data_IF_783843072387
#
_entry.id   IF_783843072387
#
_cell.length_a   1.000
_cell.length_b   1.000
_cell.length_c   1.000
_cell.angle_alpha   90.00
_cell.angle_beta   90.00
_cell.angle_gamma   90.00
#
_symmetry.space_group_name_H-M   'P 1'
#
loop_
_entity.id
_entity.type
_entity.pdbx_description
1 polymer ?
#
# COMPACT_ATOMS: atom_id res chain seq x y z
N UNK A 1 -52.31 38.78 -14.50
CA UNK A 1 -52.53 37.66 -14.71
C UNK A 1 -50.52 37.10 -14.46
N UNK A 2 -49.86 36.83 -13.56
CA UNK A 2 -49.08 36.39 -13.61
C UNK A 2 -48.79 35.24 -12.42
N UNK A 3 -48.52 34.18 -13.36
CA UNK A 3 -48.12 33.11 -12.73
C UNK A 3 -46.45 32.99 -12.19
N UNK A 4 -46.20 32.01 -11.02
CA UNK A 4 -45.39 32.14 -10.80
C UNK A 4 -45.29 30.40 -10.54
N UNK A 5 -44.15 29.80 -11.49
CA UNK A 5 -43.85 28.69 -11.19
C UNK A 5 -43.05 28.10 -10.67
N UNK A 6 -43.80 27.70 -9.20
CA UNK A 6 -42.79 26.99 -7.92
C UNK A 6 -42.14 25.40 -8.32
N UNK A 7 -41.03 24.94 -8.95
CA UNK A 7 -40.42 24.40 -9.12
C UNK A 7 -39.85 23.86 -7.72
N UNK A 8 -40.51 22.74 -7.22
CA UNK A 8 -40.14 21.70 -6.28
C UNK A 8 -38.92 21.38 -7.07
N UNK A 9 -37.61 21.08 -6.45
CA UNK A 9 -36.74 20.39 -6.92
C UNK A 9 -36.01 19.51 -6.19
N UNK A 10 -37.01 18.22 -5.84
CA UNK A 10 -36.50 16.47 -5.50
C UNK A 10 -34.97 16.89 -4.32
N UNK A 11 -35.64 16.83 -3.26
CA UNK A 11 -35.03 16.87 -1.74
C UNK A 11 -35.12 15.12 -1.59
N UNK A 12 -35.95 14.21 -2.06
CA UNK A 12 -36.41 12.80 -1.31
C UNK A 12 -35.91 12.25 -2.94
N UNK A 13 -35.60 12.03 -3.56
CA UNK A 13 -34.81 11.23 -4.47
C UNK A 13 -33.22 11.13 -4.07
N UNK A 14 -32.37 11.85 -3.26
CA UNK A 14 -31.29 12.04 -3.16
C UNK A 14 -31.34 10.73 -1.73
N UNK A 15 -32.39 10.87 -0.84
CA UNK A 15 -31.92 9.98 0.05
C UNK A 15 -32.50 8.50 -0.55
N UNK A 16 -33.38 8.29 -1.23
CA UNK A 16 -34.11 7.40 -1.57
C UNK A 16 -33.15 6.17 -2.87
N UNK A 17 -31.97 7.01 -3.46
CA UNK A 17 -30.86 6.80 -4.54
C UNK A 17 -29.96 6.12 -3.09
N UNK A 18 -29.51 6.84 -2.53
CA UNK A 18 -28.54 6.46 -1.04
C UNK A 18 -29.00 5.00 -0.41
N UNK A 19 -30.75 4.85 -0.08
CA UNK A 19 -31.33 3.91 0.56
C UNK A 19 -30.98 2.52 -0.84
N UNK A 20 -31.28 2.57 -1.69
CA UNK A 20 -31.10 1.82 -2.74
C UNK A 20 -29.52 1.07 -2.93
N UNK A 21 -28.89 2.58 -2.80
CA UNK A 21 -27.31 1.83 -3.14
C UNK A 21 -26.78 1.36 -1.81
N UNK A 22 -27.02 1.24 -0.55
CA UNK A 22 -26.76 0.89 0.86
C UNK A 22 -27.15 -0.86 0.41
N UNK A 23 -28.05 -1.12 0.04
CA UNK A 23 -28.88 -2.46 -0.36
C UNK A 23 -27.69 -3.33 -1.02
N UNK A 24 -26.24 -2.34 -1.87
CA UNK A 24 -25.84 -3.33 -3.23
C UNK A 24 -24.80 -4.11 -2.25
N UNK A 25 -24.17 -3.66 -0.95
CA UNK A 25 -23.19 -4.55 -0.17
C UNK A 25 -23.89 -5.64 1.14
N UNK A 26 -24.28 -6.43 0.56
CA UNK A 26 -24.57 -7.71 1.09
C UNK A 26 -23.68 -8.40 2.29
N UNK A 27 -22.21 -8.18 1.92
CA UNK A 27 -21.20 -8.81 2.26
C UNK A 27 -20.68 -7.87 3.23
N UNK A 28 -19.88 -8.43 4.22
CA UNK A 28 -19.13 -7.65 5.26
C UNK A 28 -18.06 -6.88 4.49
N UNK A 29 -17.44 -8.03 3.84
CA UNK A 29 -16.15 -7.58 3.18
C UNK A 29 -15.96 -7.55 1.62
N UNK A 30 -15.98 -6.85 1.52
CA UNK A 30 -15.50 -6.00 -0.30
C UNK A 30 -13.88 -6.35 -1.20
N UNK A 31 -13.78 -6.87 -1.89
CA UNK A 31 -12.35 -7.06 -2.56
C UNK A 31 -12.27 -6.44 -3.88
N UNK A 32 -11.15 -5.61 -4.58
CA UNK A 32 -11.45 -5.14 -5.52
C UNK A 32 -10.31 -5.54 -6.21
N UNK A 33 -10.25 -6.58 -6.86
CA UNK A 33 -8.88 -7.27 -8.02
C UNK A 33 -8.85 -6.87 -9.19
N UNK A 34 -7.81 -6.62 -9.75
CA UNK A 34 -7.12 -6.35 -11.21
C UNK A 34 -7.89 -7.66 -12.06
N UNK A 35 -8.23 -7.63 -12.97
CA UNK A 35 -8.65 -8.84 -13.77
C UNK A 35 -7.77 -9.01 -15.44
N UNK A 36 -6.26 -8.46 -15.32
CA UNK A 36 -5.95 -8.17 -16.36
C UNK A 36 -4.13 -8.01 -15.48
N UNK A 37 -3.60 -7.42 -16.26
CA UNK A 37 -2.06 -7.47 -16.34
C UNK A 37 -1.75 -6.49 -15.29
N UNK A 38 -2.20 -5.33 -14.49
CA UNK A 38 -2.43 -4.55 -13.75
C UNK A 38 -2.86 -3.19 -14.33
N UNK A 39 -2.70 -2.03 -13.70
CA UNK A 39 -2.87 -0.85 -14.42
C UNK A 39 -4.58 -0.30 -14.91
N UNK A 40 -5.38 -1.36 -14.28
CA UNK A 40 -6.61 -1.33 -14.63
C UNK A 40 -7.94 -0.48 -14.26
N UNK A 41 -6.97 0.54 -13.42
CA UNK A 41 -7.83 1.93 -12.46
C UNK A 41 -8.18 1.39 -11.31
N UNK A 42 -8.02 0.32 -10.85
CA UNK A 42 -8.32 0.05 -9.54
C UNK A 42 -8.81 0.76 -8.20
N UNK A 43 -7.44 1.50 -8.07
CA UNK A 43 -6.99 2.76 -6.78
C UNK A 43 -8.67 3.91 -7.42
N UNK A 44 -9.02 3.65 -8.37
CA UNK A 44 -10.14 4.64 -8.53
C UNK A 44 -11.59 4.14 -8.18
N UNK A 45 -11.53 2.58 -8.10
CA UNK A 45 -12.64 1.96 -7.58
C UNK A 45 -12.80 1.99 -6.18
N UNK A 46 -11.57 1.79 -5.46
CA UNK A 46 -11.18 1.91 -4.20
C UNK A 46 -11.71 3.07 -3.52
N UNK A 47 -11.08 4.21 -4.69
CA UNK A 47 -11.27 5.74 -3.58
C UNK A 47 -12.91 5.95 -3.61
N UNK A 48 -13.84 5.48 -4.51
CA UNK A 48 -15.27 5.79 -4.75
C UNK A 48 -16.12 4.49 -3.22
N UNK A 49 -15.41 3.52 -3.20
CA UNK A 49 -15.92 2.75 -2.27
C UNK A 49 -15.29 3.33 -1.06
N UNK A 50 -14.60 3.17 -0.42
CA UNK A 50 -13.70 4.27 0.69
C UNK A 50 -14.31 5.16 1.36
N UNK A 51 -15.48 5.73 0.52
CA UNK A 51 -16.57 6.87 1.20
C UNK A 51 -17.74 6.01 2.28
N UNK A 52 -17.39 4.90 1.72
CA UNK A 52 -18.72 4.03 2.45
C UNK A 52 -18.16 2.81 3.41
N UNK A 53 -17.21 2.78 3.47
CA UNK A 53 -16.52 1.11 4.49
C UNK A 53 -15.85 1.88 5.47
N UNK A 54 -15.89 1.26 6.77
CA UNK A 54 -14.56 1.31 7.96
C UNK A 54 -13.57 1.28 7.57
N UNK A 55 -13.09 0.57 6.66
CA UNK A 55 -11.76 -0.08 6.68
C UNK A 55 -10.99 -0.29 5.40
N UNK A 56 -10.20 0.02 4.68
CA UNK A 56 -9.56 -0.13 3.86
C UNK A 56 -8.32 -0.99 3.84
N UNK A 57 -8.41 -2.04 3.48
CA UNK A 57 -6.85 -2.85 3.85
C UNK A 57 -6.54 -3.13 2.23
N UNK A 58 -4.93 -3.22 2.61
CA UNK A 58 -4.18 -3.69 1.26
C UNK A 58 -3.24 -5.36 2.08
N UNK A 59 -3.24 -6.19 1.17
CA UNK A 59 -3.36 -7.47 1.67
C UNK A 59 -2.17 -7.94 1.20
N UNK A 60 -1.46 -7.30 0.34
CA UNK A 60 -0.09 -8.14 -0.73
C UNK A 60 0.44 -6.67 -1.49
N UNK A 61 1.69 -7.18 -1.84
CA UNK A 61 2.74 -6.49 -2.65
C UNK A 61 3.39 -5.21 -1.41
N UNK A 62 3.91 -4.40 -2.07
CA UNK A 62 4.89 -3.33 -2.21
C UNK A 62 4.78 -2.77 -2.64
N UNK A 63 5.40 -1.37 -2.41
CA UNK A 63 5.64 -0.13 -3.10
C UNK A 63 5.34 0.17 -4.56
N UNK A 64 5.14 -0.87 -5.36
CA UNK A 64 5.44 -1.05 -7.06
C UNK A 64 4.04 -0.97 -7.89
N UNK A 65 3.05 -0.34 -7.14
CA UNK A 65 1.98 0.02 -7.96
C UNK A 65 1.52 1.43 -7.29
N UNK A 66 1.59 2.90 -8.19
CA UNK A 66 0.91 4.08 -7.56
C UNK A 66 -0.56 4.02 -7.75
N UNK A 67 -1.33 4.93 -7.20
CA UNK A 67 -2.57 5.60 -7.11
C UNK A 67 -2.59 6.53 -6.52
N UNK A 68 -2.79 7.60 -7.61
CA UNK A 68 -3.29 9.08 -7.28
C UNK A 68 -4.78 9.51 -7.35
N UNK A 69 -5.32 10.10 -5.77
CA UNK A 69 -5.94 10.41 -5.62
C UNK A 69 -6.48 11.85 -5.26
N UNK A 70 -7.44 12.67 -6.29
CA UNK A 70 -7.46 14.07 -5.97
C UNK A 70 -8.82 14.42 -4.82
N UNK A 71 -8.59 14.56 -4.12
CA UNK A 71 -9.88 15.40 -2.42
C UNK A 71 -9.80 16.52 -2.75
N UNK A 72 -10.47 16.92 -2.51
CA UNK A 72 -11.16 18.77 -2.03
C UNK A 72 -9.79 19.71 -2.80
N UNK A 73 -9.72 18.81 -4.16
CA UNK A 73 -8.52 19.88 -4.72
C UNK A 73 -7.04 19.43 -4.31
N UNK A 74 -6.50 18.64 -3.84
CA UNK A 74 -5.60 18.36 -3.49
C UNK A 74 -5.62 16.97 -3.81
N UNK A 75 -4.33 16.59 -4.29
CA UNK A 75 -3.57 15.64 -4.94
C UNK A 75 -3.09 15.21 -4.29
N UNK A 76 -3.11 13.84 -3.66
CA UNK A 76 -2.28 12.53 -2.96
C UNK A 76 -1.81 11.39 -3.91
N UNK A 77 -0.75 10.86 -3.56
CA UNK A 77 0.09 10.06 -4.39
C UNK A 77 0.55 8.59 -3.14
N UNK A 78 -0.06 7.85 -3.80
CA UNK A 78 0.26 6.31 -2.83
C UNK A 78 0.67 5.46 -3.37
N UNK A 79 1.43 4.44 -2.71
CA UNK A 79 2.43 3.50 -3.04
C UNK A 79 1.93 2.62 -2.24
N UNK A 80 2.33 2.45 -1.28
CA UNK A 80 1.94 1.63 -0.37
C UNK A 80 0.89 1.64 1.07
N UNK A 81 0.44 3.16 1.52
CA UNK A 81 -0.95 3.34 1.84
C UNK A 81 -1.55 2.93 1.32
N UNK A 82 -2.60 2.79 1.87
CA UNK A 82 -4.15 2.16 1.33
C UNK A 82 -4.77 3.65 0.77
N UNK A 83 -5.03 4.18 -0.37
CA UNK A 83 -5.92 5.30 -0.80
C UNK A 83 -7.15 5.70 -0.25
N UNK A 84 -7.71 4.75 0.77
CA UNK A 84 -8.91 5.13 1.88
C UNK A 84 -8.31 5.84 2.98
N UNK A 85 -7.31 6.04 3.48
CA UNK A 85 -6.89 7.13 4.44
C UNK A 85 -7.07 8.29 4.36
N UNK A 86 -7.58 9.01 3.03
CA UNK A 86 -8.06 9.84 2.27
C UNK A 86 -9.44 10.23 3.28
N UNK A 87 -9.57 9.20 3.20
CA UNK A 87 -11.26 9.19 4.19
C UNK A 87 -10.99 9.55 5.59
N UNK A 88 -11.22 10.67 6.17
CA UNK A 88 -10.91 10.74 7.86
C UNK A 88 -11.37 9.49 8.55
N UNK A 89 -12.95 9.26 8.26
CA UNK A 89 -13.48 8.01 8.98
C UNK A 89 -12.69 6.85 9.05
N UNK A 90 -11.96 6.43 8.12
CA UNK A 90 -11.61 5.47 7.53
C UNK A 90 -10.18 4.64 8.08
N UNK A 91 -10.38 3.36 8.52
CA UNK A 91 -9.16 3.35 8.86
C UNK A 91 -8.47 2.54 7.80
N UNK A 92 -7.41 2.54 7.80
CA UNK A 92 -6.27 1.95 6.52
C UNK A 92 -5.02 0.91 7.36
N UNK A 93 -5.18 -0.38 6.65
CA UNK A 93 -5.01 -1.24 7.23
C UNK A 93 -3.86 -1.90 5.82
N UNK A 94 -2.53 -1.79 6.59
CA UNK A 94 -1.30 -2.67 5.65
C UNK A 94 -0.88 -4.24 6.57
N UNK A 95 -1.89 -5.15 5.64
CA UNK A 95 -1.96 -6.12 6.19
C UNK A 95 -0.08 -7.01 6.25
N UNK A 96 -0.35 -8.60 6.57
CA UNK A 96 0.57 -9.34 6.96
C UNK A 96 1.17 -9.87 5.44
N UNK A 97 0.74 -9.82 4.42
CA UNK A 97 1.15 -10.18 3.19
C UNK A 97 1.89 -9.08 2.12
N UNK A 98 1.82 -7.80 2.90
CA UNK A 98 2.53 -7.03 2.29
C UNK A 98 4.03 -7.40 2.10
N UNK A 99 4.90 -6.41 1.93
CA UNK A 99 6.41 -5.97 1.93
C UNK A 99 6.85 -4.82 1.82
N UNK A 100 7.30 -4.12 2.95
CA UNK A 100 6.98 -2.52 3.33
C UNK A 100 8.29 -2.43 3.47
N UNK A 101 8.87 -1.21 2.85
CA UNK A 101 10.50 -0.60 2.62
C UNK A 101 9.96 0.88 3.60
N UNK A 102 10.63 0.36 4.40
CA UNK A 102 10.59 1.51 5.45
C UNK A 102 10.84 3.18 5.13
N UNK A 103 11.89 3.52 4.95
CA UNK A 103 12.38 4.21 3.87
C UNK A 103 11.58 5.17 3.05
N UNK A 104 10.94 4.10 2.14
CA UNK A 104 9.85 4.61 1.17
C UNK A 104 8.27 4.86 1.98
N UNK A 105 7.81 4.25 2.92
CA UNK A 105 6.76 4.47 3.54
C UNK A 105 7.02 5.89 4.32
N UNK A 106 7.63 5.80 5.25
CA UNK A 106 7.74 7.11 5.83
C UNK A 106 7.90 8.53 4.97
N UNK A 107 8.65 8.28 3.81
CA UNK A 107 8.85 9.39 2.53
C UNK A 107 7.32 9.87 1.96
N UNK A 108 6.64 8.59 1.56
CA UNK A 108 5.27 8.40 1.13
C UNK A 108 4.58 9.16 1.91
N UNK A 109 4.39 9.05 3.55
CA UNK A 109 3.85 9.94 4.49
C UNK A 109 4.08 11.04 4.40
N UNK A 110 5.32 11.58 4.60
CA UNK A 110 5.70 12.39 4.74
C UNK A 110 5.33 14.01 3.97
N UNK A 111 5.41 13.49 2.42
CA UNK A 111 4.62 13.93 1.26
C UNK A 111 3.76 14.49 1.32
N UNK A 112 2.94 13.37 1.61
CA UNK A 112 1.24 13.18 2.18
C UNK A 112 0.99 14.02 3.20
N UNK A 113 1.25 13.82 4.10
CA UNK A 113 1.22 14.77 5.35
C UNK A 113 1.32 16.70 4.87
N UNK A 114 2.55 16.78 3.33
CA UNK A 114 2.93 18.36 3.99
C UNK A 114 1.71 18.78 2.70
N UNK A 115 0.51 17.47 1.82
CA UNK A 115 -0.08 18.57 1.13
C UNK A 115 -1.32 18.40 1.41
N UNK A 116 -1.22 18.16 3.39
CA UNK A 116 -2.76 18.21 4.22
C UNK A 116 -3.41 16.71 4.85
N UNK A 117 -2.28 15.83 4.54
CA UNK A 117 -2.61 14.48 4.58
C UNK A 117 -2.52 14.73 6.43
N UNK A 118 -3.62 14.29 7.37
CA UNK A 118 -3.98 14.38 8.92
C UNK A 118 -4.30 13.15 9.83
N UNK A 119 -4.34 13.13 10.90
CA UNK A 119 -4.92 12.15 11.58
C UNK A 119 -4.22 10.67 11.34
N UNK A 120 -2.77 10.79 11.15
CA UNK A 120 -2.40 9.07 10.63
C UNK A 120 -2.35 8.18 11.88
N UNK A 121 -1.94 8.66 13.30
CA UNK A 121 -1.36 7.69 14.39
C UNK A 121 -2.61 6.73 15.02
N UNK A 122 -3.90 7.52 14.40
CA UNK A 122 -4.88 6.22 14.84
C UNK A 122 -5.67 5.42 13.69
N UNK A 123 -5.16 5.49 12.76
CA UNK A 123 -5.99 5.23 11.30
C UNK A 123 -5.17 4.65 10.06
N UNK A 124 -3.84 4.33 10.58
CA UNK A 124 -2.99 3.59 9.75
C UNK A 124 -2.29 2.37 10.85
N UNK A 125 -2.59 1.30 10.38
CA UNK A 125 -2.51 0.27 11.34
C UNK A 125 -1.43 -0.75 10.18
N UNK A 126 -0.17 -1.16 10.97
CA UNK A 126 0.92 -2.07 10.04
C UNK A 126 0.54 -2.93 10.60
N UNK A 127 -0.06 -4.34 10.00
CA UNK A 127 0.83 -6.05 10.53
C UNK A 127 1.97 -5.65 11.07
N UNK A 128 2.43 -6.65 12.27
CA UNK A 128 3.71 -6.66 12.88
C UNK A 128 3.85 -8.03 12.02
N UNK A 129 3.00 -8.71 11.27
CA UNK A 129 3.88 -9.78 10.27
C UNK A 129 3.63 -9.63 9.13
N UNK A 130 3.76 -8.15 8.88
CA UNK A 130 4.23 -7.96 7.50
C UNK A 130 5.66 -7.82 7.28
N UNK A 131 6.38 -8.16 6.39
CA UNK A 131 7.92 -8.65 5.98
C UNK A 131 8.16 -6.91 5.54
N UNK A 132 10.17 -6.55 5.74
CA UNK A 132 10.33 -5.30 5.56
C UNK A 132 11.20 -6.59 4.42
N UNK A 133 11.04 -5.05 3.42
CA UNK A 133 11.92 -4.57 2.77
C UNK A 133 13.58 -3.80 3.05
N UNK A 134 14.51 -4.77 2.85
CA UNK A 134 15.76 -3.62 2.86
C UNK A 134 16.44 -3.31 1.46
N UNK A 135 17.46 -2.06 2.20
CA UNK A 135 17.98 -1.32 0.82
C UNK A 135 19.01 -2.24 -0.12
N UNK A 136 19.05 -3.80 0.54
CA UNK A 136 19.68 -4.48 -0.74
C UNK A 136 18.95 -5.53 -1.00
N UNK A 137 17.97 -5.90 -0.71
CA UNK A 137 16.93 -6.33 -1.46
C UNK A 137 16.52 -5.82 -2.83
N UNK A 138 16.83 -4.42 -2.56
CA UNK A 138 16.26 -3.57 -3.94
C UNK A 138 17.75 -3.72 -4.96
N UNK A 139 19.14 -3.85 -4.10
CA UNK A 139 19.83 -3.70 -5.31
C UNK A 139 20.36 -5.28 -6.13
N UNK A 140 19.79 -5.94 -4.72
CA UNK A 140 19.84 -7.76 -5.47
C UNK A 140 18.44 -7.67 -6.65
N UNK A 141 17.78 -6.93 -6.82
CA UNK A 141 16.81 -6.85 -7.83
C UNK A 141 17.36 -6.38 -9.03
N UNK A 142 17.93 -5.31 -8.71
CA UNK A 142 18.24 -4.69 -10.08
C UNK A 142 19.71 -5.41 -10.20
N UNK A 143 20.02 -5.75 -10.04
CA UNK A 143 21.64 -7.26 -10.13
C UNK A 143 20.97 -7.90 -11.20
N UNK A 144 19.56 -8.72 -10.77
CA UNK A 144 19.39 -10.10 -11.34
C UNK A 144 19.07 -9.13 -12.58
N UNK A 145 17.72 -8.31 -12.32
CA UNK A 145 17.45 -8.15 -13.79
C UNK A 145 18.48 -7.48 -14.78
N UNK A 146 19.58 -7.09 -14.74
CA UNK A 146 20.86 -6.82 -15.05
C UNK A 146 21.82 -7.75 -15.92
N UNK A 147 21.66 -8.93 -14.89
CA UNK A 147 22.40 -10.54 -15.22
C UNK A 147 21.71 -11.31 -16.60
N UNK A 148 20.30 -10.88 -16.39
CA UNK A 148 19.43 -11.69 -17.54
C UNK A 148 19.21 -10.79 -19.15
N UNK A 149 20.07 -9.82 -18.82
CA UNK A 149 20.33 -9.24 -20.25
C UNK A 149 18.96 -9.05 -20.81
N UNK A 150 18.70 -8.77 -22.28
CA UNK A 150 17.25 -9.33 -22.92
C UNK A 150 16.64 -10.13 -22.91
N UNK A 151 16.75 -10.66 -21.33
CA UNK A 151 15.73 -11.91 -20.88
C UNK A 151 15.42 -10.79 -19.95
N UNK A 152 15.24 -9.86 -19.59
CA UNK A 152 14.60 -8.55 -18.30
C UNK A 152 13.39 -9.05 -18.02
N UNK A 153 13.01 -9.42 -16.81
CA UNK A 153 11.37 -9.14 -16.69
C UNK A 153 10.85 -7.74 -16.49
N UNK A 154 11.63 -6.79 -16.80
CA UNK A 154 11.04 -5.51 -16.54
C UNK A 154 10.52 -5.34 -14.72
N UNK A 155 11.48 -5.77 -13.81
CA UNK A 155 11.04 -5.64 -12.80
C UNK A 155 10.88 -3.86 -12.17
N UNK A 156 10.36 -3.42 -10.97
CA UNK A 156 10.40 -2.55 -10.62
C UNK A 156 11.67 -1.78 -10.25
N UNK A 157 12.49 -2.73 -9.70
CA UNK A 157 13.94 -2.87 -8.83
C UNK A 157 13.56 -2.01 -7.27
N UNK A 158 12.46 -2.41 -6.94
CA UNK A 158 11.77 -1.99 -5.55
C UNK A 158 12.32 -2.93 -4.76
N UNK A 159 12.62 -4.55 -4.48
CA UNK A 159 13.39 -5.70 -3.90
C UNK A 159 11.95 -5.87 -3.52
N UNK A 160 10.75 -6.47 -4.28
CA UNK A 160 9.75 -7.29 -4.16
C UNK A 160 9.79 -8.65 -4.41
N UNK A 161 10.37 -9.08 -5.29
CA UNK A 161 11.14 -10.04 -5.66
C UNK A 161 11.73 -10.69 -4.36
N UNK A 162 12.82 -10.24 -4.35
CA UNK A 162 13.84 -10.48 -3.32
C UNK A 162 13.48 -10.56 -1.93
N UNK A 163 12.63 -9.58 -1.50
CA UNK A 163 11.80 -9.82 -0.09
C UNK A 163 11.50 -10.95 -0.32
N UNK A 164 10.42 -10.75 -0.96
CA UNK A 164 9.37 -12.57 -1.04
C UNK A 164 10.39 -13.60 -0.80
N UNK A 165 11.13 -14.03 -1.44
CA UNK A 165 12.50 -15.32 -1.95
C UNK A 165 12.60 -15.30 0.00
N UNK A 166 13.28 -14.10 0.52
CA UNK A 166 13.40 -14.14 2.08
C UNK A 166 12.27 -14.72 2.62
N UNK A 167 11.12 -14.21 2.65
CA UNK A 167 10.25 -14.84 3.01
C UNK A 167 9.80 -16.37 2.52
N UNK A 168 9.79 -16.67 1.80
CA UNK A 168 9.70 -18.12 1.42
C UNK A 168 10.81 -18.93 1.85
N UNK A 169 11.89 -18.16 2.00
CA UNK A 169 13.40 -18.96 2.78
C UNK A 169 12.93 -18.85 3.85
N UNK A 170 12.34 -18.59 4.36
CA UNK A 170 11.92 -17.98 6.28
C UNK A 170 12.78 -17.61 6.89
N UNK A 171 14.12 -16.63 6.05
CA UNK A 171 15.40 -15.22 6.95
C UNK A 171 14.59 -14.16 6.63
N UNK A 172 13.66 -14.08 5.82
CA UNK A 172 13.21 -12.53 5.73
C UNK A 172 12.56 -12.08 7.55
N UNK A 173 13.09 -10.79 7.81
CA UNK A 173 12.20 -10.09 9.09
C UNK A 173 11.45 -9.53 8.64
N UNK A 174 10.36 -9.64 9.98
CA UNK A 174 9.15 -8.77 9.68
C UNK A 174 9.39 -7.05 10.60
N UNK A 175 8.26 -6.52 10.52
CA UNK A 175 7.67 -5.35 11.37
C UNK A 175 8.07 -5.67 12.58
N UNK A 176 7.08 -6.60 13.33
CA UNK A 176 7.21 -7.33 14.94
C UNK A 176 8.74 -7.35 15.00
N UNK A 177 9.62 -8.19 14.19
CA UNK A 177 10.78 -8.03 15.46
C UNK A 177 12.02 -6.30 15.07
N UNK A 178 11.29 -5.64 14.70
CA UNK A 178 12.12 -4.45 14.87
C UNK A 178 11.07 -3.57 16.12
N UNK A 179 10.32 -4.01 16.43
CA UNK A 179 9.37 -3.74 17.86
C UNK A 179 9.77 -4.68 19.02
N UNK A 180 10.61 -5.40 19.24
CA UNK A 180 10.79 -6.48 19.85
C UNK A 180 11.84 -6.17 20.61
N UNK A 181 12.69 -7.04 20.87
CA UNK A 181 14.41 -7.13 21.12
C UNK A 181 15.05 -6.89 19.74
N UNK A 182 15.70 -5.90 19.68
CA UNK A 182 16.93 -5.20 18.81
C UNK A 182 18.15 -5.86 18.71
N UNK A 183 18.29 -6.44 19.69
CA UNK A 183 19.74 -7.35 19.62
C UNK A 183 19.47 -8.47 18.48
N UNK A 184 17.77 -9.32 19.06
CA UNK A 184 17.45 -10.14 18.09
C UNK A 184 17.65 -9.72 16.41
N UNK A 185 16.84 -8.79 16.41
CA UNK A 185 16.36 -8.19 15.23
C UNK A 185 18.39 -7.85 14.67
N UNK A 186 19.17 -7.46 15.05
CA UNK A 186 20.19 -6.87 15.04
C UNK A 186 21.54 -8.72 14.58
N UNK A 187 20.92 -9.40 15.26
CA UNK A 187 21.35 -10.82 14.68
C UNK A 187 20.64 -11.73 13.22
N UNK A 188 20.12 -11.36 13.55
CA UNK A 188 18.80 -11.88 12.40
C UNK A 188 19.51 -10.63 11.47
N UNK A 189 19.70 -9.82 10.91
CA UNK A 189 19.68 -8.48 10.02
C UNK A 189 20.94 -8.55 9.49
N UNK A 190 22.31 -9.23 10.23
CA UNK A 190 23.80 -9.66 10.23
C UNK A 190 23.38 -10.75 9.39
N UNK A 191 22.66 -12.10 9.88
CA UNK A 191 22.60 -13.24 9.22
C UNK A 191 21.74 -13.24 7.82
N UNK A 192 21.07 -12.57 7.38
CA UNK A 192 20.31 -12.17 6.17
C UNK A 192 21.61 -11.51 5.40
N UNK A 193 22.19 -10.79 5.72
CA UNK A 193 23.44 -9.89 5.05
C UNK A 193 24.12 -10.52 4.55
N UNK A 194 24.96 -11.61 5.44
CA UNK A 194 25.38 -12.07 5.51
C UNK A 194 25.51 -13.52 4.19
N UNK A 195 23.84 -13.72 4.36
CA UNK A 195 23.44 -14.18 3.28
C UNK A 195 24.14 -14.06 1.69
N UNK A 196 23.30 -13.01 1.47
CA UNK A 196 22.83 -11.97 0.17
C UNK A 196 24.66 -11.99 -0.25
N UNK A 197 25.42 -11.20 0.85
CA UNK A 197 26.85 -10.93 0.49
C UNK A 197 27.91 -12.78 -0.40
N UNK A 198 27.13 -13.61 0.16
CA UNK A 198 27.76 -14.88 -0.46
C UNK A 198 27.09 -14.94 -1.71
N UNK A 199 25.54 -14.69 -2.03
CA UNK A 199 24.88 -14.96 -3.15
C UNK A 199 25.63 -13.87 -4.21
N UNK A 200 25.98 -12.29 -3.84
CA UNK A 200 26.12 -11.26 -4.40
C UNK A 200 27.40 -10.68 -3.75
N UNK A 201 28.44 -10.55 -4.09
CA UNK A 201 29.48 -10.57 -3.48
C UNK A 201 30.07 -9.25 -3.63
N UNK A 202 29.35 -8.67 -4.86
CA UNK A 202 29.62 -7.25 -5.04
C UNK A 202 29.01 -5.91 -4.50
N UNK A 203 27.84 -6.52 -3.77
CA UNK A 203 26.87 -5.45 -3.20
C UNK A 203 27.65 -5.17 -1.90
N UNK A 204 27.54 -3.33 -1.69
CA UNK A 204 27.79 -3.03 -0.20
C UNK A 204 26.58 -2.38 0.28
N UNK A 205 26.86 -3.27 1.83
CA UNK A 205 25.83 -2.95 2.92
C UNK A 205 26.32 -2.68 3.67
N UNK A 206 25.53 -1.57 4.12
CA UNK A 206 26.06 -1.08 5.60
C UNK A 206 25.13 -1.83 6.81
N UNK A 207 25.95 -2.29 7.54
CA UNK A 207 25.73 -3.27 9.03
C UNK A 207 26.12 -2.89 9.86
#
# INVERSE_FOLDING_TARGET
>A
MTESSSSVVNGSNYETLHQGRLNMYKSKVGVVLGAQWGDEGKGKVVDMLALEVDIVCRCQGGNNAGHTVVANGTEFDFHLLPSGIVNEKCISVIGNGVVIHLPSLFEELSKNEAKGLQKLEHRLIISDRAHLVFDFHQLVDGMQEAEKGGKSLGTTKKGIGPAYSSKATRNGIRVGELLGDFNIFTDKFKSIVATHLRLFPSINIDV
#
